data_IF_095258474989
#
_entry.id   IF_095258474989
#
_cell.length_a   1.000
_cell.length_b   1.000
_cell.length_c   1.000
_cell.angle_alpha   90.00
_cell.angle_beta   90.00
_cell.angle_gamma   90.00
#
_symmetry.space_group_name_H-M   'P 1'
#
loop_
_entity.id
_entity.type
_entity.pdbx_description
1 polymer ?
2 non-polymer ?
3 water ?
#
# COMPACT_ATOMS: atom_id res chain seq x y z
N UNK A 20 13.56 -9.41 -7.80
CA UNK A 20 14.37 -10.25 -6.95
C UNK A 20 13.79 -10.58 -5.59
N UNK A 21 14.18 -11.74 -5.06
CA UNK A 21 13.73 -12.12 -3.72
C UNK A 21 14.32 -11.22 -2.65
N UNK A 22 13.63 -11.18 -1.52
CA UNK A 22 14.09 -10.39 -0.40
C UNK A 22 13.57 -8.97 -0.45
N UNK A 23 14.16 -8.15 0.40
CA UNK A 23 13.70 -6.80 0.58
C UNK A 23 12.57 -6.74 1.58
N UNK A 24 12.02 -5.54 1.72
CA UNK A 24 10.90 -5.33 2.64
C UNK A 24 9.74 -6.26 2.31
N UNK A 25 9.06 -6.73 3.35
CA UNK A 25 7.91 -7.61 3.19
C UNK A 25 6.63 -6.80 2.97
N UNK A 26 5.88 -7.14 1.92
CA UNK A 26 4.59 -6.49 1.72
C UNK A 26 3.63 -6.85 2.84
N UNK A 27 3.74 -8.07 3.37
CA UNK A 27 2.87 -8.48 4.47
C UNK A 27 3.17 -7.69 5.72
N UNK A 28 4.45 -7.38 5.96
CA UNK A 28 4.83 -6.58 7.11
C UNK A 28 4.28 -5.18 6.98
N UNK A 29 4.37 -4.61 5.78
CA UNK A 29 3.78 -3.30 5.54
C UNK A 29 2.27 -3.31 5.76
N UNK A 30 1.59 -4.31 5.22
CA UNK A 30 0.15 -4.40 5.42
C UNK A 30 -0.18 -4.55 6.89
N UNK A 31 0.64 -5.30 7.61
CA UNK A 31 0.46 -5.44 9.04
C UNK A 31 0.56 -4.10 9.75
N UNK A 32 1.57 -3.31 9.40
CA UNK A 32 1.75 -2.01 10.01
C UNK A 32 0.61 -1.06 9.63
N UNK A 33 0.09 -1.17 8.41
CA UNK A 33 -1.07 -0.35 8.05
C UNK A 33 -2.26 -0.70 8.92
N UNK A 34 -2.48 -2.00 9.14
CA UNK A 34 -3.64 -2.44 9.91
C UNK A 34 -3.59 -1.90 11.33
N UNK A 35 -2.40 -1.84 11.92
CA UNK A 35 -2.26 -1.34 13.28
C UNK A 35 -2.61 0.14 13.38
N UNK A 36 -2.45 0.88 12.29
CA UNK A 36 -2.71 2.32 12.33
C UNK A 36 -4.10 2.67 11.85
N UNK A 37 -4.60 2.00 10.82
CA UNK A 37 -5.93 2.25 10.28
C UNK A 37 -6.35 1.11 9.35
N UNK A 38 -7.20 0.21 9.83
CA UNK A 38 -7.63 -0.91 8.99
C UNK A 38 -8.36 -0.48 7.72
N UNK A 39 -8.94 0.71 7.69
CA UNK A 39 -9.56 1.20 6.46
C UNK A 39 -8.52 1.40 5.37
N UNK A 40 -7.33 1.89 5.74
CA UNK A 40 -6.27 2.05 4.75
C UNK A 40 -5.67 0.70 4.38
N UNK A 41 -5.51 -0.19 5.36
CA UNK A 41 -5.04 -1.53 5.05
C UNK A 41 -5.96 -2.19 4.04
N UNK A 42 -7.28 -2.02 4.21
CA UNK A 42 -8.21 -2.70 3.33
C UNK A 42 -8.09 -2.17 1.90
N UNK A 43 -8.06 -0.84 1.73
CA UNK A 43 -7.96 -0.30 0.38
C UNK A 43 -6.61 -0.63 -0.26
N UNK A 44 -5.54 -0.70 0.54
CA UNK A 44 -4.23 -1.05 0.00
C UNK A 44 -4.17 -2.53 -0.34
N UNK A 45 -4.75 -3.38 0.51
CA UNK A 45 -4.74 -4.81 0.20
C UNK A 45 -5.42 -5.08 -1.12
N UNK A 46 -6.49 -4.34 -1.43
CA UNK A 46 -7.16 -4.52 -2.71
C UNK A 46 -6.26 -4.12 -3.87
N UNK A 47 -5.57 -2.98 -3.74
CA UNK A 47 -4.64 -2.55 -4.78
C UNK A 47 -3.50 -3.54 -4.93
N UNK A 48 -3.01 -4.08 -3.81
CA UNK A 48 -1.92 -5.05 -3.86
C UNK A 48 -2.36 -6.30 -4.62
N UNK A 49 -3.57 -6.77 -4.35
CA UNK A 49 -4.07 -7.96 -5.03
C UNK A 49 -4.17 -7.75 -6.53
N UNK A 50 -4.70 -6.60 -6.96
CA UNK A 50 -4.80 -6.30 -8.39
C UNK A 50 -3.42 -6.15 -9.03
N UNK A 51 -2.50 -5.47 -8.36
CA UNK A 51 -1.17 -5.26 -8.94
C UNK A 51 -0.40 -6.57 -9.06
N UNK A 52 -0.57 -7.47 -8.10
CA UNK A 52 0.06 -8.78 -8.24
C UNK A 52 -0.54 -9.54 -9.41
N UNK A 53 -1.85 -9.42 -9.61
CA UNK A 53 -2.48 -10.09 -10.75
C UNK A 53 -1.99 -9.55 -12.08
N UNK A 54 -1.70 -8.25 -12.15
CA UNK A 54 -1.09 -7.67 -13.33
C UNK A 54 0.41 -7.95 -13.41
N UNK A 55 0.94 -8.76 -12.50
CA UNK A 55 2.32 -9.18 -12.58
C UNK A 55 3.34 -8.16 -12.14
N UNK A 56 2.99 -7.26 -11.21
CA UNK A 56 3.98 -6.34 -10.64
C UNK A 56 3.92 -6.31 -9.11
N UNK A 57 4.48 -7.34 -8.46
CA UNK A 57 4.54 -7.34 -6.99
C UNK A 57 5.38 -6.21 -6.42
N UNK A 58 6.42 -5.78 -7.14
CA UNK A 58 7.24 -4.67 -6.64
C UNK A 58 6.44 -3.39 -6.61
N UNK A 59 5.59 -3.18 -7.61
CA UNK A 59 4.69 -2.03 -7.62
C UNK A 59 3.73 -2.10 -6.44
N UNK A 60 3.20 -3.30 -6.17
CA UNK A 60 2.37 -3.51 -4.98
C UNK A 60 3.11 -3.12 -3.70
N UNK A 61 4.37 -3.53 -3.58
CA UNK A 61 5.14 -3.19 -2.40
C UNK A 61 5.39 -1.69 -2.30
N UNK A 62 5.69 -1.03 -3.42
CA UNK A 62 5.85 0.43 -3.37
C UNK A 62 4.58 1.11 -2.88
N UNK A 63 3.43 0.65 -3.38
CA UNK A 63 2.14 1.24 -2.99
C UNK A 63 1.91 1.06 -1.49
N UNK A 64 2.19 -0.14 -0.97
CA UNK A 64 1.98 -0.36 0.46
C UNK A 64 2.95 0.46 1.30
N UNK A 65 4.21 0.50 0.89
CA UNK A 65 5.19 1.32 1.58
C UNK A 65 4.78 2.79 1.56
N UNK A 66 4.33 3.28 0.40
CA UNK A 66 3.92 4.68 0.32
C UNK A 66 2.73 4.96 1.23
N UNK A 67 1.75 4.06 1.24
CA UNK A 67 0.59 4.28 2.10
C UNK A 67 1.01 4.35 3.56
N UNK A 68 2.00 3.54 3.95
CA UNK A 68 2.44 3.56 5.34
C UNK A 68 3.10 4.88 5.71
N UNK A 69 3.97 5.41 4.83
CA UNK A 69 4.54 6.73 5.10
C UNK A 69 3.42 7.75 5.29
N UNK A 70 2.44 7.76 4.38
CA UNK A 70 1.41 8.80 4.45
C UNK A 70 0.51 8.62 5.66
N UNK A 71 0.17 7.37 5.99
CA UNK A 71 -0.69 7.12 7.15
C UNK A 71 0.03 7.47 8.45
N UNK A 72 1.33 7.20 8.53
CA UNK A 72 2.08 7.61 9.71
C UNK A 72 2.10 9.12 9.88
N UNK A 73 1.95 9.88 8.79
CA UNK A 73 1.88 11.35 8.83
C UNK A 73 0.46 11.88 8.95
N UNK A 74 -0.54 11.02 9.14
CA UNK A 74 -1.90 11.50 9.34
C UNK A 74 -2.68 11.84 8.09
N UNK A 75 -2.29 11.31 6.93
CA UNK A 75 -3.04 11.56 5.72
C UNK A 75 -4.32 10.72 5.74
N UNK A 76 -5.41 11.30 5.27
CA UNK A 76 -6.70 10.60 5.30
C UNK A 76 -6.72 9.45 4.30
N UNK A 77 -7.52 8.41 4.56
CA UNK A 77 -7.59 7.31 3.60
C UNK A 77 -7.93 7.76 2.19
N UNK A 78 -8.80 8.76 2.03
CA UNK A 78 -9.18 9.17 0.69
C UNK A 78 -8.03 9.89 0.00
N UNK A 79 -7.29 10.70 0.74
CA UNK A 79 -6.14 11.36 0.15
C UNK A 79 -5.03 10.37 -0.16
N UNK A 80 -4.84 9.35 0.68
CA UNK A 80 -3.87 8.31 0.36
C UNK A 80 -4.22 7.66 -0.96
N UNK A 81 -5.49 7.27 -1.12
CA UNK A 81 -5.89 6.59 -2.33
C UNK A 81 -5.68 7.45 -3.57
N UNK A 82 -6.03 8.74 -3.51
CA UNK A 82 -5.79 9.63 -4.64
C UNK A 82 -4.32 9.67 -5.01
N UNK A 83 -3.45 9.81 -4.00
CA UNK A 83 -2.01 9.88 -4.24
C UNK A 83 -1.50 8.60 -4.89
N UNK A 84 -1.90 7.45 -4.36
CA UNK A 84 -1.45 6.18 -4.91
C UNK A 84 -1.89 6.02 -6.36
N UNK A 85 -3.10 6.47 -6.68
CA UNK A 85 -3.60 6.31 -8.05
C UNK A 85 -2.75 7.08 -9.05
N UNK A 86 -2.27 8.27 -8.65
CA UNK A 86 -1.45 9.09 -9.54
C UNK A 86 -0.12 8.44 -9.83
N UNK A 87 0.44 7.71 -8.88
CA UNK A 87 1.67 6.97 -9.10
C UNK A 87 1.46 5.71 -9.92
N UNK A 88 0.21 5.28 -10.07
CA UNK A 88 -0.12 4.09 -10.81
C UNK A 88 -0.54 4.38 -12.24
N UNK A 89 -0.75 5.64 -12.61
CA UNK A 89 -1.12 5.98 -13.98
C UNK A 89 -0.04 5.56 -14.96
X LIG B 1 9.34 4.17 1.67
X LIG C 1 12.98 -8.10 -6.20
#
# INVERSE_FOLDING_TARGET
MGSSHHHHHHSSGLEVLFQGPGGTSVEELLEELRKLDPRVEELVRELVRKLREEGDPDKARFVADDALHLLRQGVSPEEIERHLRELLK
ZN ZN
ZN ZN
#
